data_IF_808720979125
#
_entry.id   IF_808720979125
#
_cell.length_a   1.000
_cell.length_b   1.000
_cell.length_c   1.000
_cell.angle_alpha   90.00
_cell.angle_beta   90.00
_cell.angle_gamma   90.00
#
_symmetry.space_group_name_H-M   'P 1'
#
loop_
_entity.id
_entity.type
_entity.pdbx_description
1 polymer ?
#
# COMPACT_ATOMS: atom_id res chain seq x y z
N UNK A 1 -22.18 -73.77 -21.23
CA UNK A 1 -20.99 -74.61 -21.07
C UNK A 1 -20.05 -73.04 -20.75
N UNK A 2 -19.73 -72.54 -19.41
CA UNK A 2 -18.74 -72.37 -18.89
C UNK A 2 -17.24 -71.85 -19.24
N UNK A 3 -16.92 -70.75 -18.23
CA UNK A 3 -16.68 -71.02 -16.97
C UNK A 3 -16.40 -69.17 -16.38
N UNK A 4 -16.26 -69.01 -15.50
CA UNK A 4 -16.16 -67.93 -14.71
C UNK A 4 -14.85 -67.67 -14.16
N UNK A 5 -14.17 -66.45 -14.86
CA UNK A 5 -12.50 -66.06 -14.42
C UNK A 5 -12.45 -65.37 -13.55
N UNK A 6 -12.70 -65.41 -12.05
CA UNK A 6 -12.50 -65.04 -11.00
C UNK A 6 -11.07 -64.49 -10.54
N UNK A 7 -11.49 -62.74 -11.15
CA UNK A 7 -10.54 -61.78 -11.02
C UNK A 7 -9.85 -62.26 -9.05
N UNK A 8 -8.74 -62.10 -8.86
CA UNK A 8 -7.91 -62.40 -7.32
C UNK A 8 -8.22 -60.46 -7.13
N UNK A 9 -8.67 -61.03 -5.73
CA UNK A 9 -8.67 -59.49 -4.39
C UNK A 9 -7.24 -59.25 -4.59
N UNK A 10 -7.31 -57.94 -4.50
CA UNK A 10 -5.73 -57.49 -3.94
C UNK A 10 -5.83 -57.48 -2.46
N UNK A 11 -4.60 -58.22 -2.26
CA UNK A 11 -4.17 -58.26 -0.56
C UNK A 11 -3.98 -56.74 0.23
N UNK A 12 -4.41 -56.12 0.85
CA UNK A 12 -4.26 -54.90 2.43
C UNK A 12 -3.26 -55.46 2.66
N UNK A 13 -2.02 -54.48 2.54
CA UNK A 13 -1.05 -54.78 3.43
C UNK A 13 -1.42 -54.45 4.78
N UNK A 14 -0.63 -54.88 5.71
CA UNK A 14 -0.53 -55.26 7.36
C UNK A 14 -0.31 -53.74 8.13
N UNK A 15 -1.53 -52.82 8.31
CA UNK A 15 -1.18 -52.21 9.14
C UNK A 15 -0.59 -51.94 10.64
N UNK A 16 0.85 -51.91 10.42
CA UNK A 16 2.03 -52.07 11.61
C UNK A 16 1.56 -50.68 11.67
N UNK A 17 1.37 -50.22 13.25
CA UNK A 17 1.72 -49.14 13.72
C UNK A 17 2.94 -48.31 13.69
N UNK A 18 2.72 -47.24 13.21
CA UNK A 18 3.64 -46.52 12.25
C UNK A 18 4.04 -45.59 14.48
N UNK A 19 5.19 -45.81 14.74
CA UNK A 19 6.46 -45.56 15.52
C UNK A 19 6.06 -43.96 15.63
N UNK A 20 5.80 -43.10 16.67
CA UNK A 20 6.19 -42.11 17.32
C UNK A 20 5.72 -40.55 16.37
N UNK A 21 4.57 -40.22 16.40
CA UNK A 21 4.61 -39.00 16.48
C UNK A 21 5.42 -38.12 17.65
N UNK A 22 7.02 -38.20 17.60
CA UNK A 22 8.05 -37.49 18.21
C UNK A 22 8.49 -36.42 17.52
N UNK A 23 8.02 -35.77 16.68
CA UNK A 23 8.36 -34.68 16.12
C UNK A 23 8.24 -33.57 17.17
N UNK A 24 9.89 -33.24 17.62
CA UNK A 24 9.77 -31.87 18.15
C UNK A 24 8.78 -30.76 17.41
N UNK A 25 8.39 -30.09 18.13
CA UNK A 25 8.05 -28.77 17.47
C UNK A 25 9.15 -27.71 17.15
N UNK A 26 9.67 -27.65 15.79
CA UNK A 26 11.25 -26.69 15.79
C UNK A 26 11.00 -25.13 16.77
N UNK A 27 11.60 -25.43 17.07
CA UNK A 27 11.91 -23.83 18.52
C UNK A 27 12.12 -22.95 17.78
N UNK A 28 13.07 -23.29 16.54
CA UNK A 28 13.81 -22.52 15.07
C UNK A 28 12.74 -21.24 15.53
N UNK A 29 12.84 -20.25 16.25
CA UNK A 29 12.02 -18.76 15.25
C UNK A 29 12.48 -18.50 14.07
N UNK A 30 11.87 -18.50 13.29
CA UNK A 30 12.07 -18.24 12.03
C UNK A 30 12.11 -17.13 12.08
N UNK A 31 12.95 -16.45 11.21
CA UNK A 31 13.23 -14.83 11.57
C UNK A 31 12.17 -14.14 10.42
N UNK A 32 11.24 -14.10 11.02
CA UNK A 32 10.24 -13.31 9.91
C UNK A 32 11.43 -12.43 9.41
N UNK A 33 11.09 -12.28 7.82
CA UNK A 33 11.52 -11.41 7.04
C UNK A 33 11.20 -9.98 7.68
N UNK A 34 12.39 -9.54 7.65
CA UNK A 34 11.98 -7.89 8.50
C UNK A 34 11.57 -6.90 7.41
N UNK A 35 9.94 -6.92 7.39
CA UNK A 35 9.17 -5.94 6.13
C UNK A 35 9.97 -4.54 6.11
N UNK A 36 10.16 -4.72 4.85
CA UNK A 36 11.17 -3.37 4.49
C UNK A 36 10.43 -2.06 4.34
N UNK A 37 9.07 -1.93 4.96
CA UNK A 37 8.97 -0.19 5.01
C UNK A 37 8.36 0.11 6.40
N UNK A 38 8.73 -0.97 7.34
CA UNK A 38 9.24 -0.22 8.88
C UNK A 38 10.07 0.55 9.44
N UNK A 39 10.48 1.88 8.57
CA UNK A 39 11.12 2.37 9.26
C UNK A 39 10.94 3.12 10.54
N UNK A 40 12.11 3.26 11.44
CA UNK A 40 11.76 3.67 12.30
C UNK A 40 12.08 5.26 12.82
N UNK A 41 10.67 6.18 12.88
CA UNK A 41 10.73 7.59 12.65
C UNK A 41 12.00 8.56 13.54
N UNK A 42 12.48 9.24 13.19
CA UNK A 42 13.54 9.92 13.86
C UNK A 42 12.78 10.88 14.24
N UNK A 43 13.09 11.94 15.43
CA UNK A 43 12.29 13.15 16.02
C UNK A 43 12.32 13.92 15.24
N UNK A 44 12.05 15.00 16.03
CA UNK A 44 12.01 15.84 14.69
C UNK A 44 12.63 17.50 15.65
N UNK A 45 13.67 17.72 14.80
CA UNK A 45 14.19 19.04 14.58
C UNK A 45 13.20 20.12 14.30
N UNK A 46 13.09 21.20 15.68
CA UNK A 46 11.72 22.36 14.98
C UNK A 46 12.27 23.52 13.99
N UNK A 47 11.36 24.01 13.42
CA UNK A 47 11.20 25.21 12.78
C UNK A 47 10.07 25.02 11.81
N UNK A 48 9.82 26.45 11.09
CA UNK A 48 9.23 27.75 11.43
C UNK A 48 7.53 27.98 11.50
N UNK A 49 7.17 29.40 11.55
CA UNK A 49 5.65 29.69 12.05
C UNK A 49 4.62 29.90 10.88
N UNK A 50 2.93 29.17 11.71
CA UNK A 50 2.19 29.09 10.51
C UNK A 50 1.96 30.15 9.21
N UNK A 51 1.28 30.12 8.62
CA UNK A 51 0.26 30.64 7.56
C UNK A 51 -1.23 30.06 7.39
N UNK A 52 -2.36 30.43 7.93
CA UNK A 52 -3.62 29.88 7.81
C UNK A 52 -4.52 29.64 6.70
N UNK A 53 -5.04 28.36 6.84
CA UNK A 53 -5.91 28.12 5.70
C UNK A 53 -7.38 27.79 6.11
N UNK A 54 -8.05 28.12 5.22
CA UNK A 54 -9.89 28.02 5.05
C UNK A 54 -9.60 26.97 3.94
N UNK A 55 -11.36 26.11 3.93
CA UNK A 55 -11.26 24.70 3.11
C UNK A 55 -11.90 25.33 2.07
N UNK A 56 -11.28 25.23 0.78
CA UNK A 56 -11.88 25.64 -0.54
C UNK A 56 -11.94 23.91 -1.64
N UNK A 57 -13.12 23.74 -2.05
CA UNK A 57 -13.30 22.14 -2.45
C UNK A 57 -12.88 22.38 -3.83
N UNK A 58 -11.18 21.34 -4.06
CA UNK A 58 -10.41 22.09 -5.11
C UNK A 58 -10.58 20.48 -6.31
N UNK A 59 -11.42 21.53 -7.30
CA UNK A 59 -11.08 20.61 -8.73
C UNK A 59 -9.83 21.09 -9.13
N UNK A 60 -8.77 20.06 -8.50
CA UNK A 60 -7.20 20.46 -8.82
C UNK A 60 -7.19 20.15 -10.29
N UNK A 61 -6.64 21.25 -11.31
CA UNK A 61 -6.21 20.82 -12.47
C UNK A 61 -4.41 20.61 -12.50
N UNK A 62 -4.49 19.23 -12.53
CA UNK A 62 -3.12 18.63 -12.28
C UNK A 62 -2.15 19.39 -13.07
N UNK A 63 -1.21 20.18 -12.95
CA UNK A 63 0.05 20.89 -13.62
C UNK A 63 1.10 19.65 -13.57
N UNK A 64 1.10 19.44 -14.69
CA UNK A 64 2.30 18.25 -15.31
C UNK A 64 3.83 18.99 -15.08
N UNK A 65 3.85 20.06 -14.72
CA UNK A 65 4.85 20.50 -14.26
C UNK A 65 6.02 19.71 -13.02
N UNK A 66 5.51 18.96 -11.87
CA UNK A 66 5.57 18.73 -10.85
C UNK A 66 6.40 17.13 -10.86
N UNK A 67 7.20 16.70 -12.28
CA UNK A 67 7.70 15.65 -12.75
C UNK A 67 9.09 16.13 -12.56
N UNK A 68 10.11 15.36 -11.83
CA UNK A 68 11.50 15.37 -12.32
C UNK A 68 11.57 14.64 -13.76
N UNK A 69 12.37 15.48 -14.26
CA UNK A 69 12.71 15.31 -15.78
C UNK A 69 13.27 13.60 -15.91
N UNK A 70 12.48 12.87 -16.89
CA UNK A 70 13.12 11.14 -16.94
C UNK A 70 11.80 9.96 -16.31
N UNK A 71 10.95 10.41 -16.15
CA UNK A 71 9.50 9.35 -16.47
C UNK A 71 8.63 9.72 -17.35
N UNK A 72 8.44 8.59 -17.99
CA UNK A 72 7.14 8.33 -18.88
C UNK A 72 5.89 9.16 -18.66
N UNK A 73 5.58 9.83 -19.67
CA UNK A 73 4.62 10.96 -19.99
C UNK A 73 3.44 10.43 -19.37
N UNK A 74 3.12 9.11 -19.63
CA UNK A 74 1.96 8.04 -18.73
C UNK A 74 1.77 7.82 -16.95
N UNK A 75 2.99 7.98 -16.60
CA UNK A 75 3.20 7.60 -15.41
C UNK A 75 3.00 8.99 -14.25
N UNK A 76 3.63 10.12 -15.08
CA UNK A 76 3.68 11.20 -14.78
C UNK A 76 2.35 11.80 -13.76
N UNK A 77 0.95 11.86 -14.34
CA UNK A 77 -0.20 12.63 -13.90
C UNK A 77 -1.11 11.47 -13.40
N UNK A 78 -0.84 10.30 -13.38
CA UNK A 78 -1.26 8.93 -12.03
C UNK A 78 -0.82 9.48 -10.87
N UNK A 79 0.49 9.49 -11.00
CA UNK A 79 1.49 10.04 -9.35
C UNK A 79 1.40 11.30 -8.64
N UNK A 80 0.75 12.34 -9.62
CA UNK A 80 0.48 13.78 -9.26
C UNK A 80 -1.04 13.32 -8.54
N UNK A 81 -1.80 12.38 -9.37
CA UNK A 81 -3.20 12.60 -9.05
C UNK A 81 -3.22 11.76 -7.75
N UNK A 82 -2.32 10.64 -7.69
CA UNK A 82 -2.51 9.80 -6.74
C UNK A 82 -2.11 10.63 -5.23
N UNK A 83 -0.91 11.49 -5.40
CA UNK A 83 -0.60 12.22 -4.22
C UNK A 83 -1.33 12.92 -3.69
N UNK A 84 -2.41 14.06 -4.73
CA UNK A 84 -3.29 15.31 -4.31
C UNK A 84 -4.65 14.58 -3.57
N UNK A 85 -4.94 13.27 -4.27
CA UNK A 85 -6.05 12.41 -3.25
C UNK A 85 -5.70 12.32 -1.87
N UNK A 86 -4.06 11.50 -1.75
CA UNK A 86 -3.97 11.30 -0.64
C UNK A 86 -4.05 12.25 0.47
N UNK A 87 -3.76 13.41 -0.05
CA UNK A 87 -3.35 14.73 1.13
C UNK A 87 -4.70 15.44 1.32
N UNK A 88 -5.58 15.04 -0.19
CA UNK A 88 -7.30 15.15 0.32
C UNK A 88 -7.85 14.48 1.69
N UNK A 89 -7.21 12.86 1.43
CA UNK A 89 -8.27 12.05 2.49
C UNK A 89 -7.15 12.54 4.12
N UNK A 90 -5.79 12.63 3.81
CA UNK A 90 -5.68 13.59 4.86
C UNK A 90 -5.93 14.46 5.88
N UNK A 91 -6.45 15.53 5.03
CA UNK A 91 -6.66 16.90 5.31
C UNK A 91 -7.93 16.66 5.89
N UNK A 92 -8.87 15.58 5.04
CA UNK A 92 -10.52 15.32 5.76
C UNK A 92 -10.41 14.55 7.04
N UNK A 93 -9.55 13.48 7.37
CA UNK A 93 -9.21 12.82 8.45
C UNK A 93 -8.57 13.92 9.53
N UNK A 94 -7.79 14.92 9.39
CA UNK A 94 -7.33 15.71 10.29
C UNK A 94 -7.82 16.49 10.77
N UNK A 95 -9.13 16.70 9.81
CA UNK A 95 -10.55 17.60 9.96
C UNK A 95 -11.46 17.00 10.88
N UNK A 96 -11.68 15.61 10.84
CA UNK A 96 -12.76 15.16 11.73
C UNK A 96 -11.75 14.84 12.78
N UNK A 97 -10.37 14.98 13.10
CA UNK A 97 -10.02 14.81 14.59
C UNK A 97 -10.06 16.06 15.34
N UNK A 98 -9.87 16.98 14.50
CA UNK A 98 -10.28 18.51 15.47
C UNK A 98 -11.80 18.53 15.68
N UNK A 99 -12.43 17.96 14.90
CA UNK A 99 -14.51 18.02 15.72
C UNK A 99 -14.13 17.03 16.81
N UNK A 100 -13.52 15.87 16.71
CA UNK A 100 -13.65 14.80 17.97
C UNK A 100 -12.48 15.02 19.01
N UNK A 101 -11.84 15.96 18.86
CA UNK A 101 -10.54 16.47 19.89
C UNK A 101 -10.47 17.64 20.07
N UNK A 102 -11.72 18.52 20.44
CA UNK A 102 -11.05 20.18 20.32
C UNK A 102 -10.64 20.69 21.50
N UNK A 103 -10.31 19.64 22.65
CA UNK A 103 -9.27 20.01 23.35
C UNK A 103 -7.90 19.77 23.11
N UNK A 104 -7.21 18.87 21.88
CA UNK A 104 -6.17 19.13 21.97
C UNK A 104 -5.12 20.32 21.68
N UNK A 105 -4.27 20.46 22.20
CA UNK A 105 -3.48 21.26 22.12
C UNK A 105 -2.54 21.96 20.98
N UNK A 106 -2.16 23.29 19.76
CA UNK A 106 -2.23 23.29 18.94
C UNK A 106 -0.97 22.34 18.21
N UNK A 107 0.02 22.92 19.38
CA UNK A 107 1.70 21.56 18.96
C UNK A 107 1.14 20.08 18.88
N UNK A 108 0.42 18.92 19.95
CA UNK A 108 0.12 18.15 19.39
C UNK A 108 -0.59 17.95 18.54
N UNK A 109 -1.51 18.73 17.90
CA UNK A 109 -2.25 18.66 16.52
C UNK A 109 -1.34 18.94 15.13
N UNK A 110 -0.31 19.65 15.45
CA UNK A 110 0.71 19.71 14.33
C UNK A 110 1.70 18.16 14.33
N UNK A 111 1.81 17.94 15.62
CA UNK A 111 2.74 16.36 15.37
C UNK A 111 1.71 15.06 14.78
N UNK A 112 0.66 15.45 15.43
CA UNK A 112 -0.42 14.55 14.63
C UNK A 112 -0.72 14.52 13.25
N UNK A 113 -0.24 15.90 12.34
CA UNK A 113 -0.28 15.91 10.92
C UNK A 113 1.05 15.71 10.33
N UNK A 114 1.96 16.00 11.07
CA UNK A 114 3.09 15.39 10.73
C UNK A 114 3.60 13.91 10.56
N UNK A 115 2.96 13.20 11.58
CA UNK A 115 2.64 12.15 11.77
C UNK A 115 2.02 11.21 10.65
N UNK A 116 0.73 11.96 10.27
CA UNK A 116 -0.25 11.77 9.31
C UNK A 116 0.38 11.92 7.61
N UNK A 117 1.53 12.92 7.78
CA UNK A 117 1.84 13.47 6.51
C UNK A 117 2.93 12.11 5.86
N UNK A 118 3.94 12.01 7.13
CA UNK A 118 5.26 10.86 6.85
C UNK A 118 4.40 9.82 6.94
N UNK A 119 2.73 9.01 7.19
CA UNK A 119 2.87 7.65 6.77
C UNK A 119 1.99 8.01 5.46
N UNK A 120 1.00 8.77 5.15
CA UNK A 120 1.14 9.03 3.82
C UNK A 120 2.49 8.99 2.56
N UNK A 121 3.28 9.59 2.95
CA UNK A 121 4.72 9.56 1.98
C UNK A 121 5.13 8.58 2.03
N UNK A 122 5.63 7.57 3.72
CA UNK A 122 5.71 6.23 3.58
C UNK A 122 5.09 5.06 2.75
N UNK A 123 3.59 4.97 2.87
CA UNK A 123 2.63 4.61 2.00
C UNK A 123 2.61 4.62 0.81
N UNK A 124 2.62 5.95 0.11
CA UNK A 124 2.99 6.10 -1.48
C UNK A 124 4.31 5.75 -2.42
N UNK A 125 5.34 5.83 -1.59
CA UNK A 125 6.71 5.81 -1.75
C UNK A 125 6.84 4.27 -2.65
N UNK A 126 5.83 2.94 -2.33
CA UNK A 126 5.89 1.77 -2.76
C UNK A 126 5.44 1.78 -3.98
N UNK A 127 4.13 2.06 -3.99
CA UNK A 127 3.24 2.19 -5.06
C UNK A 127 4.02 2.96 -6.23
N UNK A 128 4.37 4.22 -6.35
CA UNK A 128 5.29 5.26 -7.37
C UNK A 128 6.47 4.35 -7.19
N UNK A 129 6.73 3.86 -6.76
CA UNK A 129 8.17 3.39 -6.89
C UNK A 129 8.06 2.19 -8.31
N UNK A 130 7.28 1.60 -7.88
CA UNK A 130 7.11 0.30 -8.50
C UNK A 130 6.06 0.74 -9.68
N UNK A 131 5.14 2.07 -10.11
CA UNK A 131 5.04 2.73 -11.40
C UNK A 131 6.21 3.25 -12.28
N UNK A 132 6.96 3.95 -11.35
CA UNK A 132 8.03 4.43 -11.88
C UNK A 132 8.95 3.14 -12.95
N UNK A 133 9.45 1.82 -12.18
CA UNK A 133 9.79 0.99 -12.18
C UNK A 133 9.68 0.20 -13.88
N UNK A 134 8.52 0.51 -14.16
CA UNK A 134 7.67 -0.15 -14.86
C UNK A 134 7.35 0.78 -16.33
N UNK A 135 7.77 1.93 -16.21
CA UNK A 135 7.48 3.20 -17.09
C UNK A 135 7.96 3.13 -18.57
N UNK A 136 7.66 3.49 -19.54
CA UNK A 136 7.90 2.94 -20.95
C UNK A 136 7.57 1.70 -20.91
N UNK A 137 6.59 0.67 -20.51
CA UNK A 137 6.43 -0.72 -20.64
C UNK A 137 4.99 -0.45 -20.94
N UNK A 138 4.72 -1.56 -21.61
CA UNK A 138 3.15 -2.10 -21.48
C UNK A 138 2.32 -2.58 -20.41
N UNK A 139 3.42 -3.49 -19.18
CA UNK A 139 3.38 -3.98 -17.82
C UNK A 139 2.82 -1.82 -16.88
N UNK A 140 3.57 -0.98 -17.38
CA UNK A 140 3.30 0.33 -16.73
C UNK A 140 1.96 1.21 -17.13
N UNK A 141 1.86 0.92 -18.09
CA UNK A 141 0.72 1.00 -18.82
C UNK A 141 -0.58 0.50 -18.10
N UNK A 142 -0.58 -0.98 -17.76
CA UNK A 142 -1.53 -1.84 -17.01
C UNK A 142 -1.86 -1.40 -15.51
N UNK A 143 -0.38 -1.25 -15.18
CA UNK A 143 -0.06 -0.51 -13.57
C UNK A 143 -0.84 0.63 -13.22
N UNK A 144 -0.62 1.29 -14.14
CA UNK A 144 -0.94 3.01 -14.36
C UNK A 144 -2.81 3.03 -14.27
N UNK A 145 -3.00 1.65 -15.39
CA UNK A 145 -4.90 1.98 -14.74
C UNK A 145 -5.12 1.04 -13.94
N UNK A 146 -4.80 0.26 -13.53
CA UNK A 146 -5.02 -0.15 -11.81
C UNK A 146 -4.91 0.63 -11.06
N UNK A 147 -4.12 1.81 -11.21
CA UNK A 147 -3.80 2.39 -10.15
C UNK A 147 -5.29 3.52 -10.43
N UNK A 148 -5.45 4.49 -11.56
CA UNK A 148 -6.49 4.70 -11.76
C UNK A 148 -7.87 4.28 -11.23
N UNK A 149 -7.92 2.87 -11.12
CA UNK A 149 -8.97 1.97 -11.25
C UNK A 149 -9.18 2.11 -9.12
N UNK A 150 -8.30 1.31 -8.98
CA UNK A 150 -8.47 1.55 -7.55
C UNK A 150 -8.54 2.68 -6.52
N UNK A 151 -8.19 3.77 -6.58
CA UNK A 151 -8.03 5.21 -6.51
C UNK A 151 -8.70 5.67 -6.70
N UNK A 152 -9.67 5.26 -7.57
CA UNK A 152 -10.64 6.49 -8.44
C UNK A 152 -10.26 7.42 -8.82
N UNK A 153 -8.55 7.80 -9.84
CA UNK A 153 -7.81 9.23 -10.14
C UNK A 153 -8.25 9.47 -11.01
N UNK A 154 -9.08 10.63 -11.53
CA UNK A 154 -9.67 11.33 -12.54
C UNK A 154 -8.45 11.93 -13.09
N UNK A 155 -7.49 11.20 -13.89
CA UNK A 155 -6.80 11.40 -14.95
C UNK A 155 -6.65 11.11 -15.97
N UNK A 156 -6.66 11.23 -16.88
CA UNK A 156 -6.96 10.70 -18.44
C UNK A 156 -8.72 10.83 -19.21
N UNK A 157 -9.69 11.02 -18.03
CA UNK A 157 -11.00 10.88 -18.36
C UNK A 157 -11.49 12.84 -18.80
N UNK A 158 -10.10 12.95 -19.72
CA UNK A 158 -10.93 14.35 -20.47
C UNK A 158 -11.65 13.76 -21.93
N UNK A 159 -12.98 14.34 -22.05
CA UNK A 159 -13.73 13.40 -23.11
C UNK A 159 -12.88 14.06 -24.65
#
# INVERSE_FOLDING_TARGET
MTTAGLAPSPVLPDRRPRRGIGGAIPTRRAAVPRRPWITTVPAPSSGPPPVAAEPAACSVAVDAAACPVAVDTAACPVAVALRTKASAVADAELGRLASRAPGLDSSAREEVRDAVQRVVDAFLEGPLTSLTRHSGSPLGERYADALRALFGLDVGRTA
#
